data_IF_260308683475
#
_entry.id   IF_260308683475
#
_cell.length_a   1.000
_cell.length_b   1.000
_cell.length_c   1.000
_cell.angle_alpha   90.00
_cell.angle_beta   90.00
_cell.angle_gamma   90.00
#
_symmetry.space_group_name_H-M   'P 1'
#
loop_
_entity.id
_entity.type
_entity.pdbx_description
1 polymer ?
#
# COMPACT_ATOMS: atom_id res chain seq x y z
N UNK A 1 -9.38 21.75 -5.94
CA UNK A 1 -9.07 21.82 -4.49
C UNK A 1 -9.58 22.65 -3.95
N UNK A 2 -9.59 22.41 -2.78
CA UNK A 2 -9.97 23.64 -1.71
C UNK A 2 -8.80 24.82 -1.89
N UNK A 3 -9.54 25.93 -2.67
CA UNK A 3 -8.21 26.87 -2.37
C UNK A 3 -7.94 27.40 -1.32
N UNK A 4 -8.97 27.22 0.05
CA UNK A 4 -8.69 27.40 1.46
C UNK A 4 -7.12 26.77 2.12
N UNK A 5 -7.01 26.04 1.17
CA UNK A 5 -5.94 24.65 2.48
C UNK A 5 -4.69 25.24 1.71
N UNK A 6 -3.88 25.82 2.48
CA UNK A 6 -2.18 25.40 2.41
C UNK A 6 -1.87 24.26 2.47
N UNK A 7 -1.41 23.71 0.93
CA UNK A 7 -1.06 22.33 0.81
C UNK A 7 0.04 21.92 1.31
N UNK A 8 1.15 22.95 1.58
CA UNK A 8 2.35 22.42 2.25
C UNK A 8 2.46 22.46 3.80
N UNK A 9 1.10 22.48 4.42
CA UNK A 9 1.59 21.96 5.43
C UNK A 9 0.62 20.81 5.69
N UNK A 10 1.03 20.25 5.07
CA UNK A 10 0.25 18.44 4.80
C UNK A 10 1.41 17.82 5.67
N UNK A 11 1.34 17.40 6.86
CA UNK A 11 2.16 16.72 7.43
C UNK A 11 2.35 15.05 7.05
N UNK A 12 1.95 14.35 6.69
CA UNK A 12 1.90 13.10 5.85
C UNK A 12 0.46 12.87 5.21
N UNK A 13 0.53 11.62 4.32
CA UNK A 13 -0.13 11.48 3.65
C UNK A 13 -0.16 9.62 3.93
N UNK A 14 -1.65 9.02 4.32
CA UNK A 14 -1.32 7.54 4.71
C UNK A 14 -2.38 7.08 3.74
N UNK A 15 -1.93 5.64 3.06
CA UNK A 15 -2.77 5.15 2.03
C UNK A 15 -2.53 3.85 2.48
N UNK A 16 -4.14 2.95 2.93
CA UNK A 16 -4.24 1.74 2.86
C UNK A 16 -4.26 0.95 1.43
N UNK A 17 -3.26 -0.05 0.93
CA UNK A 17 -3.31 -1.09 -0.17
C UNK A 17 -3.12 -2.28 0.15
N UNK A 18 -3.57 -3.05 -0.45
CA UNK A 18 -3.74 -4.67 0.24
C UNK A 18 -2.72 -5.25 -1.13
N UNK A 19 -2.62 -5.48 -1.85
CA UNK A 19 -1.91 -5.54 -2.93
C UNK A 19 -0.29 -5.02 -3.28
N UNK A 20 -0.18 -3.98 -3.70
CA UNK A 20 1.65 -3.19 -3.92
C UNK A 20 2.26 -3.95 -4.90
N UNK A 21 1.53 -5.04 -5.81
CA UNK A 21 2.84 -5.99 -6.51
C UNK A 21 2.73 -4.69 -8.14
N UNK A 22 1.91 -4.57 -8.64
CA UNK A 22 0.94 -3.53 -9.95
C UNK A 22 2.00 -2.40 -9.79
N UNK A 23 0.52 -1.67 -10.79
CA UNK A 23 0.77 -0.08 -10.73
C UNK A 23 0.99 0.99 -9.59
N UNK A 24 0.70 0.08 -8.72
CA UNK A 24 0.48 0.11 -6.90
C UNK A 24 1.85 0.24 -6.49
N UNK A 25 2.79 -0.72 -6.82
CA UNK A 25 4.13 -0.60 -6.01
C UNK A 25 4.71 0.51 -5.48
N UNK A 26 5.71 0.20 -4.94
CA UNK A 26 6.95 1.51 -4.44
C UNK A 26 6.04 2.47 -4.10
N UNK A 27 5.18 2.74 -2.75
CA UNK A 27 4.72 3.34 -1.49
C UNK A 27 3.38 4.11 -2.48
N UNK A 28 2.17 3.97 -2.93
CA UNK A 28 1.50 4.41 -3.88
C UNK A 28 0.87 5.62 -3.14
N UNK A 29 0.79 5.78 -1.91
CA UNK A 29 0.36 6.60 -1.26
C UNK A 29 1.57 7.69 -1.87
N UNK A 30 2.60 7.81 -1.81
CA UNK A 30 3.97 8.77 -2.12
C UNK A 30 3.38 8.68 -4.03
N UNK A 31 3.22 7.63 -4.56
CA UNK A 31 2.87 8.02 -6.36
C UNK A 31 1.80 8.84 -6.32
N UNK A 32 0.53 8.61 -5.78
CA UNK A 32 -0.56 9.24 -6.06
C UNK A 32 -0.69 10.67 -5.40
N UNK A 33 -0.07 11.12 -4.34
CA UNK A 33 0.36 12.57 -4.17
C UNK A 33 1.17 13.18 -4.92
N UNK A 34 2.27 13.27 -5.76
CA UNK A 34 3.18 13.73 -7.03
C UNK A 34 1.94 13.60 -8.18
N UNK A 35 1.45 12.71 -7.97
CA UNK A 35 0.25 12.71 -9.85
C UNK A 35 -0.40 13.47 -9.42
N UNK A 36 -1.23 13.45 -7.97
CA UNK A 36 -2.12 14.36 -7.92
C UNK A 36 -1.89 16.07 -7.64
N UNK A 37 -0.53 16.54 -7.80
CA UNK A 37 0.34 17.62 -7.27
C UNK A 37 0.06 18.06 -6.18
N UNK A 38 0.46 17.32 -4.93
CA UNK A 38 0.76 17.49 -3.88
C UNK A 38 2.77 18.35 -3.78
N UNK A 39 2.60 19.19 -2.86
CA UNK A 39 3.58 19.85 -2.84
C UNK A 39 4.67 18.39 -3.03
N UNK A 40 6.38 18.70 -3.03
CA UNK A 40 6.87 17.42 -3.13
C UNK A 40 7.53 16.86 -1.51
N UNK A 41 7.61 18.04 -0.93
CA UNK A 41 8.13 18.02 0.25
C UNK A 41 6.93 17.40 1.46
N UNK A 42 5.76 17.13 1.10
CA UNK A 42 4.99 16.15 1.60
C UNK A 42 4.98 14.70 1.69
N UNK A 43 5.46 14.26 3.15
CA UNK A 43 5.61 13.10 2.67
C UNK A 43 4.30 12.11 2.33
N UNK A 44 4.36 10.89 2.44
CA UNK A 44 3.44 9.63 2.36
C UNK A 44 3.50 8.40 2.41
N UNK A 45 2.86 7.44 2.80
CA UNK A 45 3.23 5.83 3.11
C UNK A 45 2.20 5.31 2.85
N UNK A 46 2.37 3.92 2.17
CA UNK A 46 1.28 3.17 1.98
C UNK A 46 1.38 2.21 3.43
N UNK A 47 0.47 1.58 3.64
CA UNK A 47 0.32 0.59 4.58
C UNK A 47 -0.24 -0.64 4.45
N UNK A 48 -0.61 -2.10 5.13
CA UNK A 48 -1.32 -3.21 4.86
C UNK A 48 -1.61 -3.45 5.60
N UNK A 49 -3.21 -3.80 6.13
CA UNK A 49 -3.70 -4.54 6.65
C UNK A 49 -5.04 -5.22 5.99
N UNK A 50 -4.56 -6.02 5.03
CA UNK A 50 -5.43 -6.33 3.65
C UNK A 50 -7.12 -5.33 3.80
N UNK A 51 -7.59 -6.24 3.62
CA UNK A 51 -9.49 -5.71 4.10
C UNK A 51 -9.78 -4.59 4.48
N UNK A 52 -8.58 -4.40 6.04
CA UNK A 52 -8.49 -3.17 6.69
C UNK A 52 -7.86 -1.93 6.87
N UNK A 53 -6.98 -1.94 5.52
CA UNK A 53 -5.93 -1.32 5.79
C UNK A 53 -6.37 0.28 5.71
N UNK A 54 -7.55 0.64 5.01
CA UNK A 54 -7.61 2.37 4.57
C UNK A 54 -8.38 2.59 5.91
N UNK A 55 -9.11 1.67 6.87
CA UNK A 55 -9.35 1.66 8.17
C UNK A 55 -8.39 2.09 9.25
N UNK A 56 -7.23 1.36 8.60
CA UNK A 56 -5.80 1.57 9.52
C UNK A 56 -5.04 2.71 9.38
N UNK A 57 -4.92 3.18 8.16
CA UNK A 57 -4.66 4.38 7.36
C UNK A 57 -5.12 5.78 8.52
N UNK A 58 -6.34 5.87 8.54
CA UNK A 58 -7.38 6.78 9.21
C UNK A 58 -6.87 6.71 10.79
N UNK A 59 -6.64 5.47 11.29
CA UNK A 59 -6.41 5.51 12.50
C UNK A 59 -5.00 5.44 13.31
N UNK A 60 -4.37 5.70 12.47
CA UNK A 60 -2.53 6.03 12.48
C UNK A 60 -2.14 7.49 12.23
N UNK A 61 -3.20 7.97 11.40
CA UNK A 61 -3.62 9.59 11.37
C UNK A 61 -3.93 10.24 12.30
N UNK A 62 -4.83 9.39 13.07
CA UNK A 62 -5.66 10.03 14.33
C UNK A 62 -4.71 9.75 15.57
N UNK A 63 -3.81 8.70 15.46
CA UNK A 63 -2.97 9.16 16.84
C UNK A 63 -1.81 10.23 16.33
N UNK A 64 -1.34 10.35 15.21
CA UNK A 64 -0.54 11.04 14.89
C UNK A 64 -0.79 12.91 15.15
N UNK A 65 -1.87 12.96 15.24
CA UNK A 65 -2.68 14.26 15.51
C UNK A 65 -2.87 14.08 17.19
N UNK A 66 -3.17 13.41 17.22
CA UNK A 66 -3.46 12.89 19.08
C UNK A 66 -2.30 13.20 19.71
N UNK A 67 -1.41 12.92 18.72
CA UNK A 67 0.08 13.07 19.79
C UNK A 67 0.59 14.10 19.36
N UNK A 68 0.09 14.65 18.82
CA UNK A 68 0.65 16.04 18.10
C UNK A 68 1.62 16.57 17.94
N UNK A 69 1.71 14.86 17.17
CA UNK A 69 3.47 14.80 16.17
C UNK A 69 2.52 15.70 14.70
N UNK A 70 1.42 15.84 14.06
CA UNK A 70 0.94 16.14 12.89
C UNK A 70 -0.29 16.58 13.06
N UNK A 71 -0.51 18.10 12.37
CA UNK A 71 -1.93 18.97 12.54
C UNK A 71 -3.02 18.96 11.50
N UNK A 72 -1.96 18.02 10.07
CA UNK A 72 -2.64 18.26 8.95
C UNK A 72 -2.41 17.03 8.20
N UNK A 73 -3.33 15.88 7.80
CA UNK A 73 -3.06 14.85 7.65
C UNK A 73 -3.71 13.78 6.42
N UNK A 74 -3.59 13.40 5.49
CA UNK A 74 -4.58 13.23 4.67
C UNK A 74 -4.34 11.04 4.46
N UNK A 75 -5.71 10.56 5.23
CA UNK A 75 -5.75 9.30 5.22
C UNK A 75 -6.75 8.82 4.15
N UNK A 76 -6.71 7.38 3.46
CA UNK A 76 -6.99 6.99 2.54
C UNK A 76 -6.86 5.57 2.37
N UNK A 77 -7.08 5.19 1.19
CA UNK A 77 -6.51 4.00 0.50
C UNK A 77 -7.10 3.95 -0.88
N UNK A 78 -6.55 2.73 -1.77
CA UNK A 78 -6.83 2.60 -3.40
C UNK A 78 -6.83 1.39 -2.91
N UNK A 79 -7.63 0.43 -4.16
CA UNK A 79 -7.19 -1.08 -4.90
C UNK A 79 -7.33 -1.01 -6.35
N UNK A 80 -6.73 -1.90 -6.88
CA UNK A 80 -7.15 -2.45 -8.60
C UNK A 80 -6.98 -3.48 -8.78
N UNK A 81 -8.05 -4.32 -8.26
CA UNK A 81 -8.25 -5.82 -7.88
C UNK A 81 -8.23 -5.82 -9.80
N UNK A 82 -8.73 -5.30 -10.47
CA UNK A 82 -8.84 -5.76 -12.20
C UNK A 82 -7.51 -5.41 -12.92
N UNK A 83 -6.54 -4.80 -12.24
CA UNK A 83 -5.35 -4.32 -12.56
C UNK A 83 -3.62 -5.28 -11.66
N UNK A 84 -4.78 -5.99 -11.33
CA UNK A 84 -3.23 -6.86 -10.05
C UNK A 84 -2.87 -7.53 -11.02
N UNK A 85 -1.15 -7.34 -10.84
CA UNK A 85 -0.15 -8.27 -11.98
C UNK A 85 -0.41 -10.06 -11.66
N UNK A 86 0.26 -10.60 -12.28
CA UNK A 86 0.86 -12.09 -11.54
C UNK A 86 1.91 -11.65 -11.45
N UNK A 87 2.35 -13.00 -10.42
CA UNK A 87 4.08 -12.44 -9.61
C UNK A 87 4.72 -14.44 -10.06
N UNK A 88 6.14 -14.40 -9.94
CA UNK A 88 6.75 -15.00 -10.10
C UNK A 88 7.44 -15.27 -9.34
N UNK A 89 8.18 -16.34 -8.72
CA UNK A 89 9.12 -16.62 -7.51
C UNK A 89 10.17 -16.69 -8.59
N UNK A 90 11.10 -16.23 -7.77
CA UNK A 90 12.93 -16.06 -8.25
C UNK A 90 13.03 -17.95 -8.61
N UNK A 91 14.15 -18.10 -9.49
CA UNK A 91 14.97 -19.46 -9.77
C UNK A 91 15.76 -19.71 -8.68
N UNK A 92 15.78 -21.21 -7.85
CA UNK A 92 16.32 -21.57 -7.15
C UNK A 92 17.48 -21.56 -7.51
N UNK A 93 17.98 -22.49 -8.67
CA UNK A 93 19.22 -22.69 -9.08
C UNK A 93 19.43 -22.20 -10.64
N UNK A 94 20.30 -22.04 -11.07
CA UNK A 94 20.87 -21.90 -12.83
C UNK A 94 20.20 -23.04 -13.87
N UNK A 95 19.47 -22.41 -14.44
CA UNK A 95 18.52 -23.12 -15.54
C UNK A 95 17.76 -23.93 -14.88
N UNK A 96 16.86 -23.80 -13.86
CA UNK A 96 15.35 -24.03 -12.96
C UNK A 96 14.87 -24.29 -13.89
N UNK A 97 13.92 -25.70 -13.87
CA UNK A 97 12.62 -25.47 -14.82
C UNK A 97 11.18 -25.46 -14.06
N UNK A 98 11.08 -24.70 -12.37
CA UNK A 98 10.23 -25.12 -11.67
C UNK A 98 9.56 -23.50 -11.34
N UNK A 99 9.55 -22.42 -12.97
CA UNK A 99 8.88 -21.34 -12.78
C UNK A 99 7.70 -21.77 -12.44
N UNK A 100 6.54 -21.38 -11.64
CA UNK A 100 5.10 -21.17 -11.57
C UNK A 100 4.73 -19.73 -11.56
N UNK A 101 3.46 -19.23 -11.80
CA UNK A 101 2.83 -17.84 -11.85
C UNK A 101 1.85 -17.97 -11.08
N UNK A 102 1.49 -16.56 -10.09
CA UNK A 102 0.25 -17.17 -9.05
C UNK A 102 -0.15 -15.28 -9.33
N UNK A 103 -1.57 -15.55 -9.06
CA UNK A 103 -2.10 -14.50 -9.45
C UNK A 103 -2.42 -13.42 -8.09
N UNK A 104 -2.29 -12.50 -8.14
CA UNK A 104 -2.72 -11.66 -6.76
C UNK A 104 -4.17 -10.67 -6.68
N UNK A 105 -4.78 -10.79 -7.92
CA UNK A 105 -6.43 -10.49 -7.80
C UNK A 105 -6.81 -10.78 -6.15
N UNK A 106 -6.77 -11.99 -5.74
CA UNK A 106 -7.45 -12.23 -4.73
C UNK A 106 -6.51 -13.64 -4.37
N UNK A 107 -6.69 -13.70 -2.62
CA UNK A 107 -6.30 -14.64 -2.03
C UNK A 107 -4.79 -15.58 -1.95
N UNK A 108 -4.46 -16.65 -1.45
CA UNK A 108 -3.16 -16.85 -1.31
C UNK A 108 -2.39 -17.74 -2.53
N UNK A 109 -1.44 -16.93 -2.36
CA UNK A 109 -0.57 -17.19 -3.49
C UNK A 109 0.72 -17.40 -2.29
N UNK A 110 2.09 -17.92 -2.78
CA UNK A 110 3.54 -18.45 -2.39
C UNK A 110 3.24 -19.11 -1.09
N UNK A 111 1.94 -19.96 -0.90
CA UNK A 111 1.94 -20.36 0.62
C UNK A 111 3.03 -20.92 1.24
N UNK A 112 3.43 -20.69 2.57
CA UNK A 112 4.28 -21.01 3.09
C UNK A 112 3.35 -22.32 4.20
N UNK A 113 3.93 -23.73 3.33
CA UNK A 113 4.10 -24.95 4.33
C UNK A 113 3.78 -24.66 5.46
N UNK A 114 4.04 -24.46 6.11
CA UNK A 114 3.34 -24.56 7.63
C UNK A 114 2.33 -23.42 7.82
N UNK A 115 2.63 -22.57 7.58
CA UNK A 115 0.96 -21.72 7.79
C UNK A 115 -0.22 -22.65 7.01
N UNK A 116 0.30 -23.53 6.10
CA UNK A 116 -1.25 -24.84 5.67
C UNK A 116 -1.09 -25.77 6.60
N UNK A 117 -0.23 -26.05 7.11
CA UNK A 117 -0.56 -27.16 8.17
C UNK A 117 -1.36 -26.59 9.36
N UNK A 118 -0.95 -25.46 10.18
CA UNK A 118 -1.19 -24.91 11.23
C UNK A 118 -3.12 -24.19 10.90
N UNK A 119 -2.84 -23.74 9.93
CA UNK A 119 -4.00 -22.56 9.67
C UNK A 119 -5.47 -23.13 8.48
N UNK A 120 -4.71 -24.14 7.48
CA UNK A 120 -5.83 -24.75 6.36
C UNK A 120 -4.89 -24.05 5.40
#
# INVERSE_FOLDING_TARGET
RNPSVDWEQVDDLIYGCANQAGEDNRNVGRMSALLAGLPYQVPATTINRLCGSSLDAIAIAARAIKAGEANLVIAGGVESMSRAPYVMGKSDSAFGRSQKIEDTTMGWRFINPKLKELYG
#
